data_IF_090738291114
#
_entry.id   IF_090738291114
#
_cell.length_a   1.000
_cell.length_b   1.000
_cell.length_c   1.000
_cell.angle_alpha   90.00
_cell.angle_beta   90.00
_cell.angle_gamma   90.00
#
_symmetry.space_group_name_H-M   'P 1'
#
loop_
_entity.id
_entity.type
_entity.pdbx_description
1 polymer ?
#
# COMPACT_ATOMS: atom_id res chain seq x y z
N UNK A 1 56.17 -12.47 -26.12
CA UNK A 1 55.79 -14.24 -26.11
C UNK A 1 57.08 -14.63 -24.98
N UNK A 2 56.69 -15.13 -23.58
CA UNK A 2 57.32 -15.99 -22.91
C UNK A 2 57.04 -17.15 -22.17
N UNK A 3 57.64 -18.17 -22.39
CA UNK A 3 57.06 -19.97 -22.37
C UNK A 3 56.48 -20.06 -20.76
N UNK A 4 55.56 -20.84 -20.73
CA UNK A 4 55.18 -21.41 -19.26
C UNK A 4 56.60 -22.70 -18.85
N UNK A 5 56.27 -22.95 -17.27
CA UNK A 5 57.50 -23.57 -16.57
C UNK A 5 56.51 -24.51 -15.77
N UNK A 6 56.43 -25.88 -15.59
CA UNK A 6 56.09 -26.49 -14.53
C UNK A 6 55.94 -26.55 -12.72
N UNK A 7 54.85 -26.90 -12.06
CA UNK A 7 54.56 -27.28 -11.01
C UNK A 7 56.09 -27.82 -10.05
N UNK A 8 55.92 -27.96 -8.56
CA UNK A 8 55.97 -29.33 -7.79
C UNK A 8 55.30 -28.58 -6.61
N UNK A 9 54.45 -29.93 -5.80
CA UNK A 9 53.85 -29.84 -4.52
C UNK A 9 54.81 -30.10 -3.28
N UNK A 10 54.34 -29.66 -2.14
CA UNK A 10 55.10 -29.99 -0.61
C UNK A 10 54.58 -29.30 0.22
N UNK A 11 53.91 -29.72 1.24
CA UNK A 11 54.24 -30.68 2.12
C UNK A 11 52.73 -31.20 3.22
N UNK A 12 52.91 -32.25 4.13
CA UNK A 12 52.70 -32.84 5.53
C UNK A 12 51.58 -31.38 6.13
N UNK A 13 50.89 -32.41 7.01
CA UNK A 13 50.55 -33.42 7.83
C UNK A 13 50.83 -33.31 9.45
N UNK A 14 49.86 -33.33 10.23
CA UNK A 14 50.09 -33.25 11.52
C UNK A 14 48.72 -33.68 12.09
N UNK A 15 48.39 -34.22 12.59
CA UNK A 15 47.46 -35.14 13.68
C UNK A 15 47.29 -33.90 14.87
N UNK A 16 45.60 -34.15 15.34
CA UNK A 16 45.43 -33.99 16.73
C UNK A 16 44.12 -34.31 17.11
N UNK A 17 43.64 -35.17 17.43
CA UNK A 17 43.40 -36.15 18.68
C UNK A 17 41.94 -35.73 19.21
N UNK A 18 41.17 -36.80 19.29
CA UNK A 18 39.95 -36.66 19.94
C UNK A 18 39.50 -36.32 21.28
N UNK A 19 38.97 -35.78 21.55
CA UNK A 19 38.37 -36.37 22.93
C UNK A 19 37.16 -36.37 23.56
N UNK A 20 36.51 -37.07 23.94
CA UNK A 20 35.05 -37.53 23.97
C UNK A 20 33.85 -36.77 25.22
N UNK A 21 33.27 -36.47 25.27
CA UNK A 21 32.21 -36.84 26.31
C UNK A 21 30.89 -35.31 25.92
N UNK A 22 29.61 -35.92 26.29
CA UNK A 22 28.79 -36.69 26.52
C UNK A 22 27.34 -36.21 26.01
N UNK A 23 26.78 -37.08 26.39
CA UNK A 23 24.76 -36.84 25.73
C UNK A 23 24.12 -36.26 26.74
N UNK A 24 23.19 -35.48 26.09
CA UNK A 24 21.85 -35.03 26.89
C UNK A 24 21.61 -33.47 27.35
N UNK A 25 20.84 -32.73 26.38
CA UNK A 25 20.19 -31.49 27.70
C UNK A 25 19.11 -31.30 26.03
N UNK A 26 17.89 -31.14 26.89
CA UNK A 26 16.68 -30.90 26.12
C UNK A 26 16.72 -29.70 25.09
N UNK A 27 16.21 -29.31 23.75
CA UNK A 27 15.84 -28.59 23.82
C UNK A 27 14.73 -27.66 24.12
N UNK A 28 15.48 -26.24 24.30
CA UNK A 28 14.58 -25.59 25.13
C UNK A 28 13.60 -24.93 24.29
N UNK A 29 12.58 -24.85 24.03
CA UNK A 29 11.69 -24.44 23.28
C UNK A 29 11.80 -22.88 23.20
N UNK A 30 11.91 -22.16 21.83
CA UNK A 30 12.13 -21.10 21.68
C UNK A 30 10.39 -20.33 22.19
N UNK A 31 10.48 -19.63 23.24
CA UNK A 31 9.07 -19.10 23.48
C UNK A 31 9.24 -18.18 22.45
N UNK A 32 7.80 -18.51 21.95
CA UNK A 32 7.21 -17.67 20.92
C UNK A 32 6.49 -16.61 21.39
N UNK A 33 7.47 -15.52 21.63
CA UNK A 33 7.19 -14.11 21.98
C UNK A 33 5.76 -13.64 21.28
N UNK A 34 4.47 -13.76 22.09
CA UNK A 34 3.18 -12.89 22.11
C UNK A 34 3.37 -11.30 21.56
N UNK A 35 4.29 -11.66 20.81
CA UNK A 35 4.75 -9.43 20.68
C UNK A 35 3.12 -9.68 20.05
N UNK A 36 2.36 -8.68 21.50
CA UNK A 36 1.01 -8.43 21.00
C UNK A 36 1.46 -7.33 19.87
N UNK A 37 1.10 -7.62 18.70
CA UNK A 37 0.75 -6.90 17.36
C UNK A 37 -0.21 -5.93 18.00
N UNK A 38 0.32 -4.59 17.82
CA UNK A 38 -0.26 -3.08 17.69
C UNK A 38 -0.37 -3.48 16.58
N UNK A 39 -2.06 -3.83 16.50
CA UNK A 39 -2.71 -3.19 15.39
C UNK A 39 -2.70 -1.92 15.15
N UNK A 40 -2.34 -1.36 13.90
CA UNK A 40 -1.78 -0.27 13.37
C UNK A 40 -3.37 0.32 13.18
N UNK A 41 -4.12 0.85 13.73
CA UNK A 41 -5.46 1.07 13.85
C UNK A 41 -5.28 2.38 12.28
N UNK A 42 -6.65 1.56 11.37
CA UNK A 42 -6.52 2.78 10.52
C UNK A 42 -7.00 3.64 10.08
N UNK A 43 -6.57 4.73 9.94
CA UNK A 43 -6.75 6.33 9.50
C UNK A 43 -7.81 6.35 8.60
N UNK A 44 -9.20 6.79 8.57
CA UNK A 44 -10.02 7.02 7.24
C UNK A 44 -10.35 8.41 7.68
N UNK A 45 -9.88 9.43 6.49
CA UNK A 45 -9.96 11.18 6.48
C UNK A 45 -10.94 11.20 5.29
N UNK A 46 -12.40 11.80 5.75
CA UNK A 46 -13.29 12.14 4.94
C UNK A 46 -13.33 13.44 4.85
N UNK A 47 -13.46 14.08 3.38
CA UNK A 47 -13.49 14.92 2.83
C UNK A 47 -14.82 14.92 2.10
N UNK A 48 -15.55 16.49 3.09
CA UNK A 48 -17.00 16.29 2.31
C UNK A 48 -16.86 17.39 1.76
N UNK A 49 -18.31 17.81 1.20
CA UNK A 49 -18.84 18.93 -0.16
C UNK A 49 -17.96 19.45 -1.39
N UNK A 50 -17.25 18.48 -1.72
CA UNK A 50 -16.45 18.64 -2.85
C UNK A 50 -17.24 18.71 -3.69
N UNK A 51 -17.18 20.19 -4.25
CA UNK A 51 -18.15 20.86 -5.60
C UNK A 51 -17.22 19.31 -6.87
N UNK A 52 -15.94 19.23 -7.23
CA UNK A 52 -15.72 18.31 -8.11
C UNK A 52 -14.87 17.52 -7.78
N UNK A 53 -15.48 16.13 -6.97
CA UNK A 53 -14.72 15.26 -6.07
C UNK A 53 -13.75 14.65 -6.85
N UNK A 54 -13.93 14.16 -8.36
CA UNK A 54 -12.72 14.18 -9.18
C UNK A 54 -11.36 15.17 -9.37
N UNK A 55 -11.41 16.17 -9.42
CA UNK A 55 -10.41 16.95 -9.59
C UNK A 55 -9.74 17.00 -8.29
N UNK A 56 -10.81 16.92 -6.90
CA UNK A 56 -10.38 16.90 -5.41
C UNK A 56 -9.36 15.56 -5.36
N UNK A 57 -10.06 14.78 -5.49
CA UNK A 57 -8.93 13.98 -5.82
C UNK A 57 -7.50 13.36 -6.44
N UNK A 58 -7.56 14.32 -7.75
CA UNK A 58 -6.57 14.75 -8.21
C UNK A 58 -5.08 15.50 -7.51
N UNK A 59 -5.58 16.60 -6.44
CA UNK A 59 -4.83 17.20 -5.60
C UNK A 59 -4.95 16.22 -4.39
N UNK A 60 -5.14 15.59 -3.73
CA UNK A 60 -5.16 14.48 -3.09
C UNK A 60 -3.99 13.68 -3.49
N UNK A 61 -3.92 13.78 -4.53
CA UNK A 61 -3.25 12.04 -5.34
C UNK A 61 -1.54 12.78 -5.54
N UNK A 62 -1.68 13.91 -5.75
CA UNK A 62 -0.07 14.86 -6.30
C UNK A 62 0.43 15.09 -4.73
N UNK A 63 -0.25 15.21 -3.50
CA UNK A 63 0.37 15.82 -2.75
C UNK A 63 0.56 14.08 -1.78
N UNK A 64 0.01 13.31 -1.75
CA UNK A 64 0.35 12.05 -1.52
C UNK A 64 1.70 11.42 -2.59
N UNK A 65 1.29 11.50 -3.86
CA UNK A 65 3.28 11.43 -4.57
C UNK A 65 4.33 11.76 -4.09
N UNK A 66 4.11 13.32 -3.87
CA UNK A 66 4.58 14.20 -2.84
C UNK A 66 5.59 13.47 -2.09
N UNK A 67 4.53 13.29 -1.04
CA UNK A 67 5.08 12.36 -0.06
C UNK A 67 6.06 11.04 0.05
N UNK A 68 5.87 10.96 -1.07
CA UNK A 68 7.02 9.19 -1.66
C UNK A 68 6.25 8.17 -1.33
N UNK A 69 4.83 7.77 -0.78
CA UNK A 69 3.95 6.91 0.18
C UNK A 69 3.42 6.27 -1.23
N UNK A 70 3.33 5.09 -1.63
CA UNK A 70 2.64 4.25 -2.34
C UNK A 70 1.29 4.02 -2.43
N UNK A 71 0.23 4.50 -3.31
CA UNK A 71 -1.22 5.21 -3.66
C UNK A 71 -1.39 4.25 -4.35
N UNK A 72 -2.88 3.50 -3.94
CA UNK A 72 -3.99 2.78 -4.24
C UNK A 72 -4.78 3.81 -4.87
N UNK A 73 -5.64 3.58 -5.64
CA UNK A 73 -7.55 4.13 -6.12
C UNK A 73 -7.99 2.68 -6.30
N UNK A 74 -9.53 3.11 -5.36
CA UNK A 74 -9.84 2.37 -5.69
C UNK A 74 -11.56 2.42 -6.53
N UNK A 75 -11.67 2.43 -7.61
CA UNK A 75 -13.00 2.90 -8.34
C UNK A 75 -13.51 1.83 -9.06
N UNK A 76 -14.95 1.40 -8.38
CA UNK A 76 -15.43 0.34 -8.94
C UNK A 76 -16.14 0.21 -10.40
N UNK A 77 -16.50 1.80 -10.50
CA UNK A 77 -17.13 1.57 -11.69
C UNK A 77 -15.74 2.16 -12.93
N UNK A 78 -16.06 1.49 -13.62
CA UNK A 78 -15.07 1.55 -15.01
C UNK A 78 -15.24 2.81 -16.20
N UNK A 79 -16.70 3.57 -16.04
CA UNK A 79 -16.22 4.59 -16.80
C UNK A 79 -15.92 6.18 -15.51
N UNK A 80 -15.86 5.98 -14.21
CA UNK A 80 -15.43 6.32 -13.18
C UNK A 80 -14.08 6.64 -13.24
N UNK A 81 -14.06 5.46 -13.51
CA UNK A 81 -11.80 5.08 -13.44
C UNK A 81 -11.22 5.65 -14.90
N UNK A 82 -11.95 5.61 -15.79
CA UNK A 82 -11.36 6.04 -16.97
C UNK A 82 -11.38 7.33 -16.90
N UNK A 83 -12.47 8.16 -16.38
CA UNK A 83 -12.52 9.38 -16.49
C UNK A 83 -11.37 10.26 -15.43
N UNK A 84 -11.01 9.42 -14.70
CA UNK A 84 -10.27 9.37 -13.49
C UNK A 84 -8.45 9.73 -14.15
N UNK A 85 -8.42 8.45 -14.52
CA UNK A 85 -7.23 8.33 -16.04
C UNK A 85 -6.88 9.65 -16.56
N UNK A 86 -8.05 9.71 -17.40
CA UNK A 86 -7.93 10.69 -18.31
C UNK A 86 -7.40 12.34 -17.13
N UNK A 87 -8.20 12.36 -16.65
CA UNK A 87 -7.75 13.42 -15.60
C UNK A 87 -6.78 13.64 -15.15
N UNK A 88 -5.95 12.51 -14.83
CA UNK A 88 -4.47 12.51 -14.08
C UNK A 88 -3.64 12.65 -15.28
N UNK A 89 -4.09 12.37 -16.07
CA UNK A 89 -2.70 12.92 -17.45
C UNK A 89 -2.68 14.35 -18.09
N UNK A 90 -4.30 15.35 -17.27
CA UNK A 90 -4.36 16.56 -17.80
C UNK A 90 -4.53 17.81 -17.01
N UNK A 91 -4.18 17.06 -15.35
CA UNK A 91 -4.31 18.05 -14.36
C UNK A 91 -4.65 19.04 -13.99
N UNK A 92 -2.75 19.27 -14.68
CA UNK A 92 -2.09 20.72 -14.38
C UNK A 92 -1.07 20.20 -15.39
N UNK A 93 -0.97 21.56 -16.59
CA UNK A 93 -0.34 21.71 -17.92
C UNK A 93 1.25 21.08 -17.71
N UNK A 94 1.38 21.53 -16.11
CA UNK A 94 3.29 21.21 -15.99
C UNK A 94 3.07 20.61 -15.17
N UNK A 95 2.38 19.24 -14.63
CA UNK A 95 2.45 18.56 -13.48
C UNK A 95 1.83 17.19 -13.97
N UNK A 96 2.76 16.10 -14.53
CA UNK A 96 1.95 14.73 -14.49
C UNK A 96 2.05 14.07 -13.73
N UNK A 97 0.76 13.56 -13.26
CA UNK A 97 0.62 12.56 -12.60
C UNK A 97 0.52 11.34 -12.57
N UNK A 98 2.33 10.58 -12.64
CA UNK A 98 2.51 8.80 -12.72
C UNK A 98 1.31 8.13 -11.84
N UNK A 99 1.01 7.41 -13.29
CA UNK A 99 -0.26 6.75 -12.77
C UNK A 99 -0.66 5.36 -13.84
N UNK A 100 -1.52 4.26 -13.32
CA UNK A 100 -1.67 3.31 -14.37
C UNK A 100 -2.88 2.45 -13.39
N UNK A 101 -3.48 1.66 -14.67
CA UNK A 101 -4.42 0.35 -14.21
C UNK A 101 -3.84 -0.59 -13.90
N UNK A 102 -4.11 -0.97 -12.77
CA UNK A 102 -3.33 -2.04 -11.92
C UNK A 102 -3.69 -3.65 -12.35
N UNK A 103 -3.23 -4.72 -12.67
CA UNK A 103 -3.78 -6.14 -12.59
C UNK A 103 -2.62 -6.58 -11.84
N UNK A 104 -3.19 -7.89 -11.17
CA UNK A 104 -2.39 -8.81 -10.16
C UNK A 104 -1.31 -9.56 -11.65
N UNK A 105 0.12 -9.39 -10.70
CA UNK A 105 1.65 -9.98 -12.03
C UNK A 105 1.78 -8.98 -12.50
N UNK A 106 1.64 -7.94 -12.47
CA UNK A 106 2.24 -6.66 -13.23
C UNK A 106 3.27 -6.96 -11.77
N UNK A 107 4.93 -6.24 -11.82
CA UNK A 107 5.47 -5.46 -11.19
C UNK A 107 5.47 -4.05 -10.56
N UNK A 108 5.60 -4.30 -9.32
CA UNK A 108 5.09 -2.51 -8.50
C UNK A 108 5.63 -1.28 -9.53
N UNK A 109 5.56 -0.49 -9.39
CA UNK A 109 6.61 0.79 -10.21
C UNK A 109 6.71 1.79 -8.76
N UNK A 110 7.90 2.35 -7.93
CA UNK A 110 7.90 3.31 -6.97
C UNK A 110 6.89 4.89 -8.10
N UNK A 111 6.81 5.47 -6.86
CA UNK A 111 6.07 6.93 -7.55
C UNK A 111 4.86 7.26 -8.52
N UNK A 112 4.01 5.78 -8.51
CA UNK A 112 2.58 5.82 -9.69
C UNK A 112 1.69 5.52 -8.57
N UNK A 113 0.58 6.12 -9.25
CA UNK A 113 -0.88 5.65 -8.44
C UNK A 113 -1.15 4.36 -8.77
N UNK A 114 -1.53 3.50 -8.22
CA UNK A 114 -2.27 2.05 -9.06
C UNK A 114 -3.60 2.34 -8.68
N UNK A 115 -4.28 2.58 -10.02
CA UNK A 115 -5.73 2.07 -9.94
C UNK A 115 -6.44 0.96 -10.31
N UNK A 116 -7.56 0.68 -9.41
CA UNK A 116 -7.96 -0.65 -9.19
C UNK A 116 -9.65 -0.66 -9.37
N UNK A 117 -9.99 -2.05 -9.49
CA UNK A 117 -11.55 -2.08 -9.11
C UNK A 117 -11.66 -2.78 -8.17
N UNK A 118 -11.01 -3.62 -7.39
CA UNK A 118 -10.88 -4.12 -6.19
C UNK A 118 -9.92 -3.73 -5.36
N UNK A 119 -10.16 -3.29 -4.33
CA UNK A 119 -8.33 -2.30 -3.33
C UNK A 119 -7.88 -3.81 -2.85
N UNK A 120 -8.37 -5.17 -2.98
CA UNK A 120 -7.51 -6.31 -2.46
C UNK A 120 -6.77 -6.38 -3.87
N UNK A 121 -6.73 -6.44 -4.96
CA UNK A 121 -5.34 -6.24 -5.51
C UNK A 121 -4.19 -5.55 -5.63
N UNK A 122 -4.21 -4.38 -4.93
CA UNK A 122 -3.25 -3.58 -4.81
C UNK A 122 -2.65 -4.12 -4.24
N UNK A 123 -0.73 -4.15 -4.15
CA UNK A 123 0.61 -4.69 -3.67
C UNK A 123 0.71 -4.37 -2.71
N UNK A 124 -0.08 -2.89 -1.84
CA UNK A 124 0.64 -2.56 -0.71
C UNK A 124 -0.50 -2.05 0.08
N UNK A 125 -0.72 -1.88 1.05
CA UNK A 125 -1.67 -1.17 2.57
C UNK A 125 -1.33 0.18 2.75
N UNK A 126 -0.49 0.75 2.26
CA UNK A 126 -0.38 2.41 2.78
C UNK A 126 -1.20 3.41 2.78
N UNK A 127 -1.85 3.88 1.51
CA UNK A 127 -3.09 4.59 1.19
C UNK A 127 -4.18 4.18 -0.05
N UNK A 128 -5.36 4.23 0.90
CA UNK A 128 -6.06 4.12 -0.29
C UNK A 128 -6.87 5.06 -0.51
N UNK A 129 -6.99 5.73 -1.98
CA UNK A 129 -8.18 6.51 -2.13
C UNK A 129 -9.75 5.95 -2.53
N UNK A 130 -10.68 6.23 -1.74
CA UNK A 130 -11.87 5.43 -2.79
C UNK A 130 -12.46 6.16 -3.26
N UNK A 131 -12.83 5.74 -4.77
CA UNK A 131 -13.86 6.87 -5.47
C UNK A 131 -15.18 5.98 -5.29
N UNK A 132 -15.31 4.78 -4.98
CA UNK A 132 -16.76 4.31 -4.77
C UNK A 132 -17.75 4.77 -3.72
N UNK A 133 -19.04 3.94 -4.62
CA UNK A 133 -20.26 4.25 -3.69
C UNK A 133 -19.84 3.84 -2.25
N UNK A 134 -19.43 2.58 -2.10
CA UNK A 134 -19.23 1.58 -1.20
C UNK A 134 -17.99 1.49 -0.22
N UNK A 135 -18.07 1.28 1.01
CA UNK A 135 -16.92 1.21 1.69
C UNK A 135 -15.72 -0.32 0.94
N UNK A 136 -14.82 -0.12 0.82
CA UNK A 136 -13.82 -1.05 0.13
C UNK A 136 -13.58 -2.44 1.37
N UNK A 137 -14.13 -4.01 0.70
CA UNK A 137 -13.96 -4.51 2.01
C UNK A 137 -12.79 -4.51 2.35
N UNK A 138 -11.37 -4.54 1.60
CA UNK A 138 -10.43 -4.19 2.55
C UNK A 138 -9.44 -3.45 2.90
N UNK A 139 -10.28 -1.98 3.15
CA UNK A 139 -10.24 -0.69 3.46
C UNK A 139 -8.98 -0.61 4.61
N UNK A 140 -10.18 -1.49 5.95
CA UNK A 140 -9.69 -1.29 7.09
C UNK A 140 -8.21 -2.34 7.32
N UNK A 141 -7.72 -3.13 6.22
CA UNK A 141 -5.83 -3.71 6.06
C UNK A 141 -5.23 -1.93 5.54
N UNK A 142 -5.64 -0.80 5.50
CA UNK A 142 -4.86 0.24 4.98
C UNK A 142 -4.40 0.83 6.18
N UNK A 143 -3.71 1.25 6.15
CA UNK A 143 -2.66 2.77 7.16
C UNK A 143 -3.53 4.04 7.21
N UNK A 144 -4.16 3.76 5.60
CA UNK A 144 -4.92 5.30 5.99
C UNK A 144 -5.79 5.24 4.61
N UNK A 145 -7.11 5.99 4.68
CA UNK A 145 -7.94 5.52 3.60
C UNK A 145 -8.45 7.21 3.91
N UNK A 146 -8.66 7.37 2.23
CA UNK A 146 -9.23 8.59 1.18
C UNK A 146 -10.43 9.03 1.50
N UNK A 147 -11.46 9.27 1.74
CA UNK A 147 -12.76 9.31 1.29
C UNK A 147 -13.31 10.72 0.62
N UNK A 148 -13.53 10.48 -0.37
CA UNK A 148 -13.87 11.98 -1.24
C UNK A 148 -15.75 11.53 -1.43
N UNK A 149 -16.50 12.78 -0.63
CA UNK A 149 -17.74 13.17 -1.03
C UNK A 149 -18.07 14.40 -1.30
N UNK A 150 -18.89 14.03 -2.71
CA UNK A 150 -19.34 15.55 -2.73
C UNK A 150 -20.61 15.85 -2.85
N UNK A 151 -21.09 16.97 -3.17
CA UNK A 151 -22.56 17.42 -2.80
C UNK A 151 -23.65 17.24 -2.81
N UNK A 152 -23.95 16.13 -4.38
CA UNK A 152 -25.19 15.62 -4.46
C UNK A 152 -25.54 14.34 -2.97
N UNK A 153 -26.76 14.58 -3.23
CA UNK A 153 -27.06 13.74 -2.06
C UNK A 153 -27.35 12.53 -1.82
N UNK A 154 -27.24 11.74 -2.97
CA UNK A 154 -26.74 10.57 -3.65
C UNK A 154 -25.01 9.61 -2.42
N UNK A 155 -24.20 10.78 -3.28
CA UNK A 155 -23.08 10.60 -2.67
C UNK A 155 -22.86 11.22 -1.02
N UNK A 156 -23.61 12.02 -0.64
CA UNK A 156 -23.86 12.62 0.91
C UNK A 156 -24.14 11.53 1.60
N UNK A 157 -25.59 10.88 1.33
CA UNK A 157 -26.17 9.18 1.59
C UNK A 157 -24.68 8.59 1.80
N UNK A 158 -24.15 8.13 0.73
CA UNK A 158 -23.29 6.82 0.33
C UNK A 158 -21.88 7.17 1.29
N UNK A 159 -21.34 8.02 1.24
CA UNK A 159 -20.27 9.19 2.48
C UNK A 159 -20.58 8.44 3.88
N UNK A 160 -21.99 8.77 4.23
CA UNK A 160 -22.28 8.71 5.46
C UNK A 160 -23.03 7.15 5.75
N UNK A 161 -23.22 6.30 5.14
CA UNK A 161 -22.89 5.06 5.11
C UNK A 161 -21.56 3.86 5.17
N UNK A 162 -20.32 4.57 4.57
CA UNK A 162 -19.24 4.38 4.54
C UNK A 162 -18.56 4.68 6.20
N UNK A 163 -18.75 6.40 6.36
CA UNK A 163 -18.64 6.31 7.79
C UNK A 163 -18.92 5.80 8.32
N UNK A 164 -20.45 5.15 9.01
CA UNK A 164 -20.73 4.06 9.73
C UNK A 164 -20.39 2.72 9.83
N UNK A 165 -19.84 2.59 8.63
CA UNK A 165 -19.14 1.20 8.46
C UNK A 165 -17.46 1.43 9.41
N UNK A 166 -16.87 2.39 8.63
CA UNK A 166 -15.57 2.95 9.28
C UNK A 166 -15.40 2.60 11.04
N UNK A 167 -16.67 3.37 11.13
CA UNK A 167 -16.69 3.45 13.02
C UNK A 167 -17.20 2.01 13.46
N UNK A 168 -17.77 1.28 13.03
CA UNK A 168 -17.86 0.01 13.29
C UNK A 168 -16.49 -0.84 13.38
N UNK A 169 -15.89 -0.85 12.39
CA UNK A 169 -14.83 -1.10 12.12
C UNK A 169 -13.52 -0.97 12.90
N UNK A 170 -13.69 0.23 14.23
CA UNK A 170 -12.90 0.50 15.29
C UNK A 170 -11.72 1.64 14.45
N UNK A 171 -12.22 2.19 13.23
CA UNK A 171 -11.00 3.07 12.40
C UNK A 171 -11.36 4.09 13.40
N UNK A 172 -9.90 4.96 13.10
CA UNK A 172 -9.90 6.75 13.56
C UNK A 172 -10.38 7.24 12.76
N UNK A 173 -11.60 8.06 13.08
CA UNK A 173 -11.85 8.88 11.78
C UNK A 173 -11.54 10.68 12.10
N UNK A 174 -11.61 11.00 10.63
CA UNK A 174 -11.33 13.06 10.51
C UNK A 174 -12.29 13.15 9.66
N UNK A 175 -12.74 14.50 9.54
CA UNK A 175 -14.00 15.53 8.84
C UNK A 175 -13.51 16.20 8.48
N UNK A 176 -13.16 16.76 7.60
CA UNK A 176 -12.64 17.69 6.63
C UNK A 176 -13.51 18.23 5.73
N UNK A 177 -13.84 19.92 5.69
CA UNK A 177 -13.95 20.28 4.19
C UNK A 177 -13.67 20.10 3.18
N UNK A 178 -14.13 20.34 1.59
CA UNK A 178 -13.58 20.23 0.76
C UNK A 178 -13.92 21.37 -0.32
N UNK A 179 -15.26 22.26 0.21
CA UNK A 179 -15.06 23.39 0.45
C UNK A 179 -14.66 24.43 -0.79
#
# INVERSE_FOLDING_TARGET
MGPPGHRRYRLEGRRRQGLYRPSGGPADPLRAGQGTLSRVSCQVSFYSDAAEPLHFACRLLRRALAAGRPVGVCAPDEALAWRLDALLWSFEPAEFLPHRRWQPGLEPRPGEVLIVRDAAQLPHRALLLNLGEEAPAEALNFERVLEVVGREESQVHAGRQRYRIYQRGGARLDHFSAA
#
